data_IF_670595285299
#
_entry.id   IF_670595285299
#
_cell.length_a   1.000
_cell.length_b   1.000
_cell.length_c   1.000
_cell.angle_alpha   90.00
_cell.angle_beta   90.00
_cell.angle_gamma   90.00
#
_symmetry.space_group_name_H-M   'P 1'
#
loop_
_entity.id
_entity.type
_entity.pdbx_description
1 polymer ?
#
# COMPACT_ATOMS: atom_id res chain seq x y z
N UNK A 1 -10.65 -11.42 13.37
CA UNK A 1 -9.74 -10.58 13.06
C UNK A 1 -8.69 -11.21 13.31
N UNK A 2 -7.91 -11.50 12.17
CA UNK A 2 -6.20 -12.86 12.36
C UNK A 2 -5.65 -11.77 13.56
N UNK A 3 -5.54 -11.93 14.83
CA UNK A 3 -4.48 -11.04 15.03
C UNK A 3 -2.59 -11.62 14.91
N UNK A 4 -2.00 -11.07 14.20
CA UNK A 4 -0.83 -10.74 13.65
C UNK A 4 -0.01 -11.54 14.56
N UNK A 5 0.20 -12.60 15.30
CA UNK A 5 1.09 -12.80 15.79
C UNK A 5 2.48 -12.81 15.18
N UNK A 6 3.26 -11.94 15.30
CA UNK A 6 4.56 -11.24 15.02
C UNK A 6 5.75 -12.46 15.81
N UNK A 7 6.08 -13.54 15.31
CA UNK A 7 7.12 -14.68 15.70
C UNK A 7 8.43 -13.71 15.77
N UNK A 8 9.51 -13.54 16.57
CA UNK A 8 10.18 -13.09 16.52
C UNK A 8 11.63 -14.12 16.79
N UNK A 9 12.17 -14.59 16.22
CA UNK A 9 13.57 -15.27 16.09
C UNK A 9 14.74 -14.68 16.20
N UNK A 10 15.31 -14.69 17.63
CA UNK A 10 16.52 -14.25 17.74
C UNK A 10 18.20 -15.32 17.44
N UNK A 11 18.11 -15.21 16.21
CA UNK A 11 19.42 -16.17 15.95
C UNK A 11 19.74 -15.47 14.90
N UNK A 12 20.78 -16.34 14.11
CA UNK A 12 22.24 -15.85 13.28
C UNK A 12 20.87 -16.67 12.04
N UNK A 13 20.83 -15.61 10.43
CA UNK A 13 20.24 -15.90 9.49
C UNK A 13 20.87 -17.39 9.21
N UNK A 14 19.72 -18.35 8.65
CA UNK A 14 19.50 -19.90 8.64
C UNK A 14 17.98 -19.77 7.29
N UNK A 15 18.62 -20.53 6.50
CA UNK A 15 17.70 -20.90 5.23
C UNK A 15 16.35 -21.86 5.81
N UNK A 16 16.67 -22.54 6.97
CA UNK A 16 15.80 -23.23 7.68
C UNK A 16 14.41 -21.90 8.20
N UNK A 17 14.52 -20.90 8.17
CA UNK A 17 13.54 -19.65 8.76
C UNK A 17 12.38 -19.29 7.50
N UNK A 18 13.36 -19.20 6.12
CA UNK A 18 12.84 -18.88 5.37
C UNK A 18 11.91 -19.70 4.37
N UNK A 19 12.65 -21.02 4.31
CA UNK A 19 12.14 -21.90 3.91
C UNK A 19 10.65 -22.09 3.51
N UNK A 20 9.87 -21.92 4.29
CA UNK A 20 8.09 -22.06 3.91
C UNK A 20 7.47 -21.04 3.84
N UNK A 21 8.64 -19.80 3.40
CA UNK A 21 8.14 -18.12 3.32
C UNK A 21 8.01 -18.49 1.68
N UNK A 22 6.54 -17.08 1.47
CA UNK A 22 6.16 -16.96 0.02
C UNK A 22 6.52 -15.85 -0.08
N UNK A 23 7.11 -14.37 1.16
CA UNK A 23 7.92 -13.33 0.56
C UNK A 23 8.89 -13.00 1.43
N UNK A 24 9.93 -12.57 1.41
CA UNK A 24 10.77 -12.29 2.23
C UNK A 24 11.37 -11.17 1.93
N UNK A 25 12.10 -10.34 2.58
CA UNK A 25 12.34 -9.04 2.88
C UNK A 25 14.13 -9.24 3.65
N UNK A 26 15.13 -9.20 2.79
CA UNK A 26 16.74 -9.17 3.46
C UNK A 26 17.04 -7.29 3.35
N UNK A 27 17.02 -7.30 5.00
CA UNK A 27 17.15 -5.87 5.49
C UNK A 27 17.81 -6.27 6.52
N UNK A 28 19.27 -7.07 6.59
CA UNK A 28 20.08 -6.95 7.67
C UNK A 28 21.49 -5.82 7.23
N UNK A 29 22.48 -5.69 8.21
CA UNK A 29 23.16 -4.74 8.00
C UNK A 29 24.86 -5.66 7.28
N UNK A 30 24.38 -7.06 6.97
CA UNK A 30 25.27 -7.41 6.11
C UNK A 30 25.10 -7.65 4.41
N UNK A 31 25.81 -7.00 3.76
CA UNK A 31 25.56 -7.30 2.34
C UNK A 31 25.32 -8.87 1.93
N UNK A 32 26.74 -9.76 2.40
CA UNK A 32 27.12 -11.20 1.68
C UNK A 32 25.23 -11.96 2.19
N UNK A 33 24.70 -11.85 3.57
CA UNK A 33 23.97 -12.63 3.92
C UNK A 33 22.82 -11.83 3.30
N UNK A 34 21.92 -10.56 2.62
CA UNK A 34 21.46 -10.08 2.20
C UNK A 34 21.26 -11.27 0.61
N UNK A 35 22.68 -10.86 0.23
CA UNK A 35 22.87 -11.15 -1.22
C UNK A 35 22.58 -13.05 -0.78
N UNK A 36 23.45 -13.84 -0.02
CA UNK A 36 22.97 -15.60 0.21
C UNK A 36 20.88 -15.28 0.23
N UNK A 37 20.45 -14.62 0.60
CA UNK A 37 19.07 -14.16 0.83
C UNK A 37 18.22 -14.40 -0.36
N UNK A 38 19.02 -13.54 -1.19
CA UNK A 38 18.13 -13.08 -2.54
C UNK A 38 18.45 -13.92 -3.60
N UNK A 39 19.73 -15.00 -3.35
CA UNK A 39 19.99 -15.57 -4.51
C UNK A 39 19.09 -17.18 -3.88
N UNK A 40 19.05 -17.77 -2.60
CA UNK A 40 18.26 -18.42 -2.48
C UNK A 40 16.74 -18.59 -2.67
N UNK A 41 16.25 -17.52 -2.68
CA UNK A 41 14.71 -17.09 -3.03
C UNK A 41 14.89 -16.86 -4.44
N UNK A 42 14.99 -16.29 -4.98
CA UNK A 42 15.17 -16.63 -6.37
C UNK A 42 15.56 -17.96 -6.78
N UNK A 43 16.44 -18.77 -6.84
CA UNK A 43 16.37 -20.16 -6.66
C UNK A 43 15.05 -20.72 -6.64
N UNK A 44 14.33 -20.67 -5.29
CA UNK A 44 12.93 -21.07 -4.79
C UNK A 44 11.83 -20.95 -5.19
N UNK A 45 11.94 -19.46 -6.35
CA UNK A 45 10.39 -19.36 -6.34
C UNK A 45 10.07 -18.06 -5.64
N UNK A 46 10.50 -17.95 -4.63
CA UNK A 46 10.36 -17.02 -3.79
C UNK A 46 10.41 -15.37 -4.10
N UNK A 47 9.08 -14.64 -3.49
CA UNK A 47 8.93 -13.01 -3.77
C UNK A 47 10.32 -12.67 -2.69
N UNK A 48 11.24 -11.86 -3.23
CA UNK A 48 12.12 -11.58 -2.38
C UNK A 48 12.62 -9.88 -2.73
N UNK A 49 12.47 -9.16 -1.97
CA UNK A 49 12.90 -7.77 -1.90
C UNK A 49 14.34 -7.20 -1.03
N UNK A 50 15.67 -7.56 -1.67
CA UNK A 50 17.23 -7.39 -0.76
C UNK A 50 16.99 -5.94 -0.91
N UNK A 51 17.22 -4.74 0.43
CA UNK A 51 17.02 -3.54 0.22
C UNK A 51 18.36 -2.96 0.19
N UNK A 52 19.77 -3.86 -0.46
CA UNK A 52 20.72 -2.82 -0.92
C UNK A 52 21.38 -3.67 -2.19
N UNK A 53 20.56 -4.52 -2.40
CA UNK A 53 20.30 -4.91 -4.60
C UNK A 53 19.37 -5.29 -4.99
N UNK A 54 19.26 -4.19 -5.80
CA UNK A 54 18.10 -4.67 -6.64
C UNK A 54 18.13 -5.12 -7.60
N UNK A 55 19.61 -5.73 -8.14
CA UNK A 55 19.05 -6.89 -8.99
C UNK A 55 18.99 -8.39 -8.69
N UNK A 56 18.72 -8.21 -7.42
CA UNK A 56 18.39 -9.88 -6.68
C UNK A 56 17.00 -9.28 -6.52
N UNK A 57 16.32 -8.07 -6.40
CA UNK A 57 15.22 -8.12 -6.04
C UNK A 57 14.04 -8.06 -7.26
N UNK A 58 13.19 -9.34 -6.74
CA UNK A 58 12.08 -10.24 -7.78
C UNK A 58 10.77 -9.10 -7.48
N UNK A 59 10.46 -8.57 -6.24
CA UNK A 59 9.19 -7.38 -6.01
C UNK A 59 9.90 -6.39 -4.86
N UNK A 60 9.61 -5.37 -5.40
CA UNK A 60 9.97 -4.06 -4.22
C UNK A 60 8.34 -3.37 -3.61
N UNK A 61 8.86 -3.44 -2.41
CA UNK A 61 7.91 -2.63 -1.68
C UNK A 61 7.96 -0.83 -1.50
N UNK A 62 6.72 -0.18 -1.88
CA UNK A 62 6.51 0.57 -3.03
C UNK A 62 6.49 1.78 -1.37
N UNK A 63 6.91 2.63 -0.95
CA UNK A 63 6.49 4.24 -0.59
C UNK A 63 4.90 4.31 -0.60
N UNK A 64 3.80 4.73 0.71
CA UNK A 64 2.40 4.53 0.38
C UNK A 64 1.82 5.74 1.04
N UNK A 65 0.91 6.30 0.95
CA UNK A 65 -0.35 7.08 1.68
C UNK A 65 -1.29 6.24 1.89
N UNK A 66 -1.86 6.24 3.10
CA UNK A 66 -2.76 5.36 3.70
C UNK A 66 -3.97 6.32 4.46
N UNK A 67 -5.21 6.18 3.80
CA UNK A 67 -6.34 7.21 4.14
C UNK A 67 -7.54 6.42 4.34
N UNK A 68 -7.71 5.38 5.86
CA UNK A 68 -8.84 4.50 5.72
C UNK A 68 -8.71 3.16 4.36
N UNK A 69 -9.45 3.45 3.36
CA UNK A 69 -9.41 2.39 2.17
C UNK A 69 -8.65 2.81 0.90
N UNK A 70 -8.51 4.32 0.96
CA UNK A 70 -7.03 5.01 0.61
C UNK A 70 -6.13 4.32 0.45
N UNK A 71 -5.27 4.21 -0.81
CA UNK A 71 -4.10 3.48 -0.83
C UNK A 71 -3.33 3.79 -1.80
N UNK A 72 -2.07 5.04 -1.67
CA UNK A 72 -1.81 5.74 -2.84
C UNK A 72 -0.32 5.20 -2.89
N UNK A 73 -0.10 4.04 -3.68
CA UNK A 73 1.54 3.99 -3.44
C UNK A 73 2.44 4.66 -4.79
N UNK A 74 3.51 4.92 -4.02
CA UNK A 74 4.49 5.41 -5.29
C UNK A 74 5.91 4.53 -5.49
N UNK A 75 6.46 4.80 -6.68
CA UNK A 75 7.78 3.55 -6.92
C UNK A 75 8.44 4.57 -7.76
N UNK A 76 9.55 4.92 -7.73
CA UNK A 76 10.67 5.53 -8.59
C UNK A 76 11.31 3.59 -9.50
N UNK A 77 11.18 2.66 -8.86
CA UNK A 77 11.83 1.26 -9.08
C UNK A 77 13.18 1.64 -9.12
N UNK A 78 13.14 2.24 -7.29
CA UNK A 78 14.39 2.12 -6.71
C UNK A 78 15.64 2.64 -7.05
N UNK A 79 15.76 3.62 -8.55
CA UNK A 79 16.42 4.80 -9.06
C UNK A 79 16.23 6.23 -7.93
N UNK A 80 15.20 6.34 -7.18
CA UNK A 80 15.17 7.68 -6.06
C UNK A 80 14.46 7.43 -4.99
N UNK A 81 14.98 6.67 -3.81
CA UNK A 81 14.28 7.04 -2.58
C UNK A 81 13.72 8.42 -2.02
N UNK A 82 14.83 8.63 -2.55
CA UNK A 82 15.09 10.50 -1.96
C UNK A 82 13.29 11.06 -2.44
N UNK A 83 12.91 11.27 -4.14
CA UNK A 83 11.72 11.25 -4.85
C UNK A 83 11.10 10.54 -4.38
N UNK A 84 10.83 9.64 -4.11
CA UNK A 84 9.74 8.63 -3.37
C UNK A 84 9.18 9.15 -2.22
N UNK A 85 10.05 9.71 -1.51
CA UNK A 85 9.71 9.98 0.15
C UNK A 85 9.56 11.63 -0.17
N UNK A 86 9.83 12.36 -0.57
CA UNK A 86 9.20 13.89 -1.28
C UNK A 86 8.04 13.53 -2.03
N UNK A 87 8.16 12.76 -3.14
CA UNK A 87 6.56 12.88 -3.59
C UNK A 87 5.18 12.38 -2.49
N UNK A 88 5.64 11.07 -1.02
CA UNK A 88 4.95 11.22 -0.20
C UNK A 88 4.66 11.78 0.55
N UNK A 89 5.13 13.17 0.99
CA UNK A 89 5.47 13.80 1.50
C UNK A 89 4.00 14.94 1.18
N UNK A 90 4.39 15.24 0.16
CA UNK A 90 3.35 16.16 -0.88
C UNK A 90 2.39 15.49 -1.27
N UNK A 91 1.79 14.15 -1.10
CA UNK A 91 0.52 13.69 -1.38
C UNK A 91 -0.11 13.53 0.06
N UNK A 92 0.79 13.22 1.35
CA UNK A 92 0.01 13.68 2.40
C UNK A 92 -0.48 14.79 2.63
N UNK A 93 0.28 15.98 2.52
CA UNK A 93 -0.71 17.41 2.27
C UNK A 93 -1.70 17.44 1.72
N UNK A 94 -1.33 16.72 0.03
CA UNK A 94 -3.01 16.71 -0.51
C UNK A 94 -4.06 15.96 0.20
N UNK A 95 -3.97 14.95 0.59
CA UNK A 95 -4.39 13.76 0.92
C UNK A 95 -4.23 13.36 2.17
N UNK A 96 -5.28 14.36 2.79
CA UNK A 96 -5.32 14.44 4.41
C UNK A 96 -6.31 13.52 5.38
N UNK A 97 -6.06 13.13 6.05
CA UNK A 97 -7.11 12.42 7.21
C UNK A 97 -8.28 12.28 6.69
N UNK A 98 -9.34 13.47 6.29
CA UNK A 98 -10.31 13.53 5.79
C UNK A 98 -10.57 12.52 5.06
N UNK A 99 -9.81 12.01 3.64
CA UNK A 99 -9.85 10.74 3.29
C UNK A 99 -10.43 9.84 3.53
N UNK A 100 -9.86 9.54 4.02
CA UNK A 100 -10.56 8.20 4.75
C UNK A 100 -11.87 7.86 5.11
N UNK A 101 -12.85 9.04 5.79
CA UNK A 101 -14.38 9.55 5.87
C UNK A 101 -15.07 9.51 4.66
N UNK A 102 -14.11 10.43 3.66
CA UNK A 102 -14.92 10.12 2.29
C UNK A 102 -14.97 9.75 1.30
N UNK A 103 -14.21 8.24 1.70
CA UNK A 103 -14.30 7.02 0.93
C UNK A 103 -14.66 5.96 1.44
N UNK A 104 -15.31 6.44 2.68
CA UNK A 104 -16.36 5.60 3.19
C UNK A 104 -17.46 5.99 3.05
N UNK A 105 -18.02 6.92 2.48
CA UNK A 105 -19.01 7.90 2.58
C UNK A 105 -19.49 7.65 1.02
N UNK A 106 -18.33 7.57 -0.01
CA UNK A 106 -18.32 7.16 -1.35
C UNK A 106 -19.18 5.70 -1.43
N UNK A 107 -18.45 4.90 -0.87
CA UNK A 107 -18.96 3.16 -0.68
C UNK A 107 -20.12 3.15 -0.41
N UNK A 108 -20.63 4.01 0.82
CA UNK A 108 -21.61 3.69 1.04
C UNK A 108 -22.84 4.23 0.19
N UNK A 109 -22.32 5.64 -0.40
CA UNK A 109 -23.03 5.82 -1.70
C UNK A 109 -23.45 5.43 -3.12
N UNK A 110 -22.38 4.65 -3.25
CA UNK A 110 -22.22 3.52 -4.21
C UNK A 110 -23.01 2.02 -3.90
N UNK A 111 -23.06 2.06 -2.75
CA UNK A 111 -23.86 0.78 -2.65
C UNK A 111 -25.64 0.95 -2.56
N UNK A 112 -25.79 2.09 -2.15
CA UNK A 112 -27.34 2.64 -2.11
C UNK A 112 -27.56 2.73 -3.73
N UNK A 113 -26.88 3.40 -4.67
CA UNK A 113 -27.01 3.64 -5.58
C UNK A 113 -27.04 2.58 -6.75
N UNK A 114 -26.24 1.28 -6.39
CA UNK A 114 -26.44 0.22 -7.12
C UNK A 114 -27.53 -0.50 -7.25
N UNK A 115 -28.06 0.02 -5.65
CA UNK A 115 -29.38 -1.47 -5.13
C UNK A 115 -30.46 -0.60 -5.72
N UNK A 116 -30.63 1.25 -6.03
CA UNK A 116 -31.87 1.52 -6.55
C UNK A 116 -31.47 1.36 -7.60
N UNK A 117 -31.23 1.77 -8.74
CA UNK A 117 -31.12 1.47 -10.21
C UNK A 117 -31.01 0.41 -10.91
N UNK A 118 -31.70 0.49 -11.70
CA UNK A 118 -31.72 -1.12 -12.40
C UNK A 118 -31.00 -0.87 -13.96
N UNK A 119 -30.64 0.47 -14.57
CA UNK A 119 -29.45 0.30 -15.02
C UNK A 119 -28.31 0.97 -14.71
N UNK A 120 -27.18 0.31 -15.26
CA UNK A 120 -25.56 0.10 -14.58
C UNK A 120 -25.06 1.64 -15.61
N UNK A 121 -25.94 1.85 -16.52
CA UNK A 121 -25.06 3.38 -17.18
C UNK A 121 -25.96 4.74 -15.97
N UNK A 122 -26.69 4.73 -15.84
CA UNK A 122 -27.47 5.53 -15.40
C UNK A 122 -25.96 5.97 -13.88
N UNK A 123 -26.81 4.46 -13.14
CA UNK A 123 -25.64 4.17 -11.47
C UNK A 123 -24.40 5.04 -12.31
N UNK A 124 -23.78 4.32 -13.20
CA UNK A 124 -21.81 5.13 -13.02
C UNK A 124 -21.83 6.24 -13.20
N UNK A 125 -23.23 6.90 -14.42
CA UNK A 125 -23.18 8.68 -14.30
C UNK A 125 -23.07 9.47 -13.53
N UNK A 126 -24.09 8.24 -12.41
CA UNK A 126 -24.57 9.35 -11.00
C UNK A 126 -23.05 9.52 -9.92
N UNK A 127 -22.64 7.94 -10.20
CA UNK A 127 -21.24 7.61 -8.99
C UNK A 127 -20.18 8.77 -9.49
N UNK A 128 -20.36 8.83 -11.07
CA UNK A 128 -18.78 9.98 -11.50
C UNK A 128 -19.11 11.22 -11.05
N UNK A 129 -20.60 11.67 -10.95
CA UNK A 129 -21.03 12.53 -10.33
C UNK A 129 -20.62 13.31 -9.11
N UNK A 130 -20.77 12.17 -8.07
CA UNK A 130 -20.99 12.18 -6.84
C UNK A 130 -19.30 12.14 -6.46
N UNK A 131 -18.09 11.10 -7.27
CA UNK A 131 -17.17 11.31 -6.86
C UNK A 131 -15.86 12.63 -7.10
N UNK A 132 -16.61 13.65 -8.13
CA UNK A 132 -16.39 15.05 -8.71
C UNK A 132 -16.91 16.15 -7.81
N UNK A 133 -18.06 15.63 -6.77
CA UNK A 133 -18.43 16.95 -6.15
C UNK A 133 -17.60 16.91 -5.37
N UNK A 134 -16.62 18.09 -5.19
CA UNK A 134 -15.80 18.64 -4.07
C UNK A 134 -16.63 19.11 -2.58
N UNK A 135 -17.76 19.90 -3.04
CA UNK A 135 -18.75 20.15 -2.00
C UNK A 135 -19.21 19.12 -1.11
N UNK A 136 -19.13 18.02 -1.33
CA UNK A 136 -19.15 16.87 -0.45
C UNK A 136 -17.92 16.45 0.50
N UNK A 137 -16.85 16.42 -0.47
CA UNK A 137 -15.61 16.44 -0.19
C UNK A 137 -15.46 17.86 1.57
N UNK A 138 -15.83 18.92 0.90
CA UNK A 138 -15.39 19.97 2.34
C UNK A 138 -16.41 19.70 3.13
N UNK A 139 -17.92 19.02 2.94
CA UNK A 139 -18.76 19.10 4.27
C UNK A 139 -18.02 17.85 5.10
N UNK A 140 -17.45 17.03 4.91
CA UNK A 140 -16.04 15.97 5.65
C UNK A 140 -15.44 17.01 5.72
N UNK A 141 -14.72 17.51 5.71
CA UNK A 141 -13.51 18.35 6.18
C UNK A 141 -13.96 19.16 6.88
N UNK A 142 -14.91 19.88 7.33
CA UNK A 142 -15.93 21.03 7.80
C UNK A 142 -16.27 20.32 8.84
N UNK A 143 -16.46 18.89 9.22
CA UNK A 143 -17.68 18.09 10.40
C UNK A 143 -15.69 17.95 10.99
N UNK A 144 -15.08 17.50 10.82
CA UNK A 144 -13.41 17.03 11.01
C UNK A 144 -12.57 18.43 12.10
N UNK A 145 -13.39 19.17 11.72
CA UNK A 145 -12.40 20.56 12.29
C UNK A 145 -13.26 21.09 13.36
N UNK A 146 -14.67 20.95 13.83
CA UNK A 146 -15.69 21.42 14.72
C UNK A 146 -15.30 20.40 15.86
#
# INVERSE_FOLDING_TARGET
>A
MIENEIEIINDEYDKKYIKDSFVVVAATNNKDINHKIGVYCNQNGKLVNVVDDKELSNFTVPSYVKRGELLISISTGGNSPSLSAKIKRELEETYDESYGEYIELLGLARKKIIEENKDIKEAKEELDRISQDDLLRRKVLNRTLE
#
